data_IF_109287809957
#
_entry.id   IF_109287809957
#
_cell.length_a   1.000
_cell.length_b   1.000
_cell.length_c   1.000
_cell.angle_alpha   90.00
_cell.angle_beta   90.00
_cell.angle_gamma   90.00
#
_symmetry.space_group_name_H-M   'P 1'
#
loop_
_entity.id
_entity.type
_entity.pdbx_description
1 polymer ?
#
# COMPACT_ATOMS: atom_id res chain seq x y z
N UNK A 1 -0.02 -20.53 -8.09
CA UNK A 1 -0.07 -20.89 -6.88
C UNK A 1 0.76 -20.52 -5.91
N UNK A 2 1.85 -20.49 -6.43
CA UNK A 2 3.32 -20.72 -5.13
C UNK A 2 3.13 -19.45 -4.23
N UNK A 3 3.68 -19.14 -3.71
CA UNK A 3 3.94 -17.87 -2.94
C UNK A 3 5.16 -17.13 -3.30
N UNK A 4 5.05 -15.81 -3.07
CA UNK A 4 6.36 -15.62 -2.93
C UNK A 4 6.40 -14.34 -2.19
N UNK A 5 6.98 -13.70 -1.53
CA UNK A 5 7.33 -12.92 -0.10
C UNK A 5 8.50 -12.05 -0.78
N UNK A 6 7.94 -10.38 -0.20
CA UNK A 6 8.76 -9.38 -0.37
C UNK A 6 9.38 -8.87 0.91
N UNK A 7 10.54 -9.04 1.29
CA UNK A 7 11.24 -8.15 2.85
C UNK A 7 11.72 -7.05 2.06
N UNK A 8 11.19 -6.07 1.81
CA UNK A 8 11.82 -5.05 0.76
C UNK A 8 11.36 -3.06 1.30
N UNK A 9 11.88 -2.78 1.03
CA UNK A 9 11.86 -1.01 1.20
C UNK A 9 10.91 -0.95 -0.27
N UNK A 10 10.22 0.72 -0.19
CA UNK A 10 9.39 0.59 -1.24
C UNK A 10 10.19 1.36 -2.45
N UNK A 11 10.70 0.89 -2.92
CA UNK A 11 11.36 0.47 -4.25
C UNK A 11 11.14 -0.34 -5.73
N UNK A 12 11.91 0.43 -6.65
CA UNK A 12 11.30 -0.23 -8.35
C UNK A 12 11.32 -1.77 -8.18
N UNK A 13 12.33 -1.96 -7.35
CA UNK A 13 12.24 -3.36 -7.77
C UNK A 13 11.44 -4.67 -6.66
N UNK A 14 10.70 -4.20 -6.07
CA UNK A 14 9.77 -4.04 -4.98
C UNK A 14 8.50 -4.49 -6.50
N UNK A 15 8.67 -3.53 -6.82
CA UNK A 15 6.84 -3.83 -7.90
C UNK A 15 7.22 -4.61 -8.81
N UNK A 16 8.39 -4.75 -9.38
CA UNK A 16 9.16 -5.47 -10.51
C UNK A 16 9.07 -7.00 -9.71
N UNK A 17 9.33 -7.29 -9.06
CA UNK A 17 9.01 -8.65 -8.30
C UNK A 17 7.90 -8.75 -8.07
N UNK A 18 6.34 -8.12 -7.29
CA UNK A 18 5.52 -7.98 -7.53
C UNK A 18 4.87 -8.70 -8.64
N UNK A 19 4.69 -7.81 -9.89
CA UNK A 19 4.93 -7.93 -11.48
C UNK A 19 4.84 -9.32 -11.67
N UNK A 20 6.73 -9.42 -11.35
CA UNK A 20 6.83 -10.84 -12.03
C UNK A 20 6.38 -12.18 -11.75
N UNK A 21 5.94 -11.70 -10.31
CA UNK A 21 4.98 -12.72 -10.00
C UNK A 21 3.21 -12.81 -10.09
N UNK A 22 3.03 -11.90 -10.33
CA UNK A 22 2.14 -11.77 -10.85
C UNK A 22 1.62 -12.84 -12.33
N UNK A 23 2.59 -12.24 -13.30
CA UNK A 23 2.64 -12.44 -14.54
C UNK A 23 2.60 -14.54 -14.85
N UNK A 24 2.94 -15.15 -13.40
CA UNK A 24 3.72 -16.31 -13.84
C UNK A 24 2.06 -17.25 -12.95
N UNK A 25 1.36 -16.11 -12.62
CA UNK A 25 -0.13 -16.98 -11.76
C UNK A 25 0.60 -17.11 -10.17
N UNK A 26 1.49 -16.62 -9.88
CA UNK A 26 1.94 -16.76 -8.52
C UNK A 26 1.23 -16.03 -7.75
N UNK A 27 1.53 -15.80 -6.25
CA UNK A 27 0.80 -15.32 -5.51
C UNK A 27 1.86 -14.08 -4.55
N UNK A 28 1.73 -13.00 -4.58
CA UNK A 28 2.53 -12.28 -3.57
C UNK A 28 2.15 -11.88 -2.36
N UNK A 29 2.78 -11.67 -1.30
CA UNK A 29 2.92 -11.42 0.11
C UNK A 29 4.06 -10.60 0.24
N UNK A 30 3.92 -8.68 1.00
CA UNK A 30 5.11 -8.54 1.66
C UNK A 30 4.84 -7.86 2.91
N UNK A 31 6.51 -7.37 3.29
CA UNK A 31 6.06 -6.70 4.58
C UNK A 31 7.34 -5.56 4.59
N UNK A 32 7.39 -4.53 5.11
CA UNK A 32 8.81 -3.97 5.18
C UNK A 32 9.53 -4.25 6.14
N UNK A 33 11.16 -3.70 5.71
CA UNK A 33 12.18 -4.42 6.68
C UNK A 33 12.21 -3.12 7.64
N UNK A 34 11.52 -2.70 8.52
CA UNK A 34 11.55 -1.82 9.18
C UNK A 34 11.00 -2.93 10.54
N UNK A 35 9.88 -3.83 9.68
CA UNK A 35 9.14 -4.68 10.75
C UNK A 35 10.28 -5.65 11.97
N UNK A 36 9.77 -5.98 12.68
CA UNK A 36 10.49 -6.83 13.83
C UNK A 36 10.60 -8.51 13.03
N UNK A 37 11.41 -9.06 13.56
CA UNK A 37 11.77 -10.85 12.78
C UNK A 37 9.96 -11.51 13.11
N UNK A 38 9.73 -11.38 14.63
CA UNK A 38 8.46 -12.27 14.85
C UNK A 38 7.26 -11.85 14.24
N UNK A 39 6.80 -10.12 13.94
CA UNK A 39 6.23 -10.01 13.08
C UNK A 39 6.35 -10.50 11.36
N UNK A 40 7.33 -10.45 10.93
CA UNK A 40 7.42 -10.88 9.89
C UNK A 40 7.36 -12.68 9.40
N UNK A 41 7.82 -13.56 10.62
CA UNK A 41 7.64 -14.87 10.75
C UNK A 41 6.40 -15.16 10.99
N UNK A 42 5.45 -14.32 11.58
CA UNK A 42 4.14 -14.77 12.10
C UNK A 42 3.12 -14.53 10.92
N UNK A 43 3.56 -13.59 9.97
CA UNK A 43 2.80 -13.33 8.50
C UNK A 43 3.74 -14.72 8.18
N UNK A 44 4.28 -14.75 7.13
CA UNK A 44 5.15 -15.53 6.23
C UNK A 44 5.42 -17.05 6.18
N UNK A 45 5.16 -17.40 7.76
CA UNK A 45 4.86 -18.77 8.01
C UNK A 45 3.38 -19.33 7.66
N UNK A 46 2.99 -18.62 7.60
CA UNK A 46 1.19 -19.14 7.78
C UNK A 46 1.36 -19.40 5.78
N UNK A 47 2.11 -18.34 5.14
CA UNK A 47 1.72 -18.84 3.14
C UNK A 47 3.03 -19.63 2.93
N UNK A 48 3.95 -19.91 3.92
CA UNK A 48 4.90 -20.96 3.34
C UNK A 48 5.94 -20.39 1.52
N UNK A 49 5.87 -19.02 1.63
CA UNK A 49 6.84 -18.87 0.58
C UNK A 49 8.11 -19.51 0.19
N UNK A 50 8.20 -19.69 -1.18
CA UNK A 50 9.11 -20.49 -1.38
C UNK A 50 9.99 -19.56 -1.86
N UNK A 51 9.85 -18.38 -2.31
CA UNK A 51 10.81 -17.73 -2.80
C UNK A 51 10.82 -16.23 -1.60
N UNK A 52 11.82 -15.47 -1.51
CA UNK A 52 11.71 -14.06 -0.92
C UNK A 52 12.58 -13.28 -1.54
N UNK A 53 12.24 -12.22 -2.23
CA UNK A 53 13.09 -11.15 -2.19
C UNK A 53 13.25 -9.71 -0.82
N UNK A 54 14.77 -9.98 -0.68
CA UNK A 54 15.33 -9.13 -0.01
C UNK A 54 15.80 -7.89 -0.27
N UNK A 55 16.23 -6.96 0.13
CA UNK A 55 17.04 -5.66 0.03
C UNK A 55 18.18 -5.85 1.24
N UNK A 56 19.44 -5.53 1.19
CA UNK A 56 20.58 -5.30 1.88
C UNK A 56 20.63 -4.91 2.64
N UNK A 57 19.90 -3.42 2.42
CA UNK A 57 19.75 -2.34 3.31
C UNK A 57 18.81 -1.79 3.16
N UNK A 58 18.34 -0.59 4.09
CA UNK A 58 17.01 0.38 3.69
C UNK A 58 17.65 1.39 4.43
N UNK A 59 17.02 2.75 4.02
CA UNK A 59 17.04 4.16 4.83
C UNK A 59 16.22 4.34 5.20
N UNK A 60 16.02 5.26 7.11
CA UNK A 60 15.30 5.35 7.39
C UNK A 60 15.86 6.55 8.70
N UNK A 61 14.68 7.47 8.66
CA UNK A 61 15.50 8.76 9.29
C UNK A 61 17.20 9.25 9.08
N UNK A 62 17.43 9.36 7.89
CA UNK A 62 19.01 9.55 7.75
C UNK A 62 19.95 7.94 8.27
N UNK A 63 19.55 7.51 8.70
CA UNK A 63 20.26 5.97 9.04
C UNK A 63 20.35 5.03 8.06
N UNK A 64 20.90 4.28 7.52
CA UNK A 64 20.97 3.14 7.21
C UNK A 64 20.79 1.88 8.08
N UNK A 65 20.26 1.26 7.78
CA UNK A 65 19.96 -0.03 8.41
C UNK A 65 20.38 -1.40 7.51
N UNK A 66 21.10 -2.80 8.11
CA UNK A 66 21.06 -3.52 7.20
C UNK A 66 19.99 -4.69 7.72
N UNK A 67 19.50 -5.37 6.11
CA UNK A 67 18.95 -6.10 6.72
C UNK A 67 19.05 -7.58 6.95
N UNK A 68 20.28 -7.40 6.60
CA UNK A 68 21.25 -8.95 6.81
C UNK A 68 20.33 -10.07 7.55
N UNK A 69 21.29 -9.58 8.64
CA UNK A 69 20.98 -9.89 10.37
C UNK A 69 19.67 -10.22 10.61
N UNK A 70 18.63 -10.16 10.08
CA UNK A 70 17.03 -9.82 10.18
C UNK A 70 17.05 -11.47 9.16
N UNK A 71 16.73 -11.08 7.82
CA UNK A 71 16.52 -12.04 6.93
C UNK A 71 17.61 -13.27 7.12
N UNK A 72 18.84 -13.54 7.60
CA UNK A 72 19.08 -14.80 7.94
C UNK A 72 17.95 -15.43 9.33
N UNK A 73 17.58 -14.75 10.20
CA UNK A 73 16.81 -15.11 11.12
C UNK A 73 15.66 -15.57 10.88
N UNK A 74 14.87 -14.76 10.15
CA UNK A 74 13.49 -15.02 9.35
C UNK A 74 13.61 -16.25 8.40
N UNK A 75 14.56 -16.43 7.66
CA UNK A 75 15.01 -17.76 6.54
C UNK A 75 14.80 -19.25 7.68
N UNK A 76 15.90 -18.98 9.18
CA UNK A 76 16.06 -20.04 9.91
C UNK A 76 14.10 -20.52 10.04
N UNK A 77 13.32 -19.73 10.05
CA UNK A 77 11.88 -20.42 10.54
C UNK A 77 10.85 -20.58 9.68
N UNK A 78 11.93 -20.49 8.30
CA UNK A 78 10.62 -20.32 7.10
C UNK A 78 11.37 -21.80 6.14
N UNK A 79 11.39 -22.50 6.87
CA UNK A 79 12.04 -23.76 5.80
C UNK A 79 11.64 -23.84 4.46
N UNK A 80 10.45 -23.39 4.05
CA UNK A 80 9.88 -24.03 2.23
C UNK A 80 10.60 -22.71 1.73
N UNK A 81 11.70 -21.38 1.64
CA UNK A 81 12.35 -20.80 0.82
C UNK A 81 13.47 -21.74 0.44
N UNK A 82 13.16 -21.96 -1.08
CA UNK A 82 14.06 -22.10 -1.58
C UNK A 82 15.45 -21.49 -2.89
N UNK A 83 14.75 -20.13 -2.65
CA UNK A 83 16.00 -18.90 -3.12
C UNK A 83 15.89 -17.87 -2.31
N UNK A 84 16.88 -16.96 -2.06
CA UNK A 84 16.58 -15.30 -1.47
C UNK A 84 17.18 -14.82 -2.83
N UNK A 85 16.72 -13.61 -3.40
CA UNK A 85 17.11 -12.85 -3.81
C UNK A 85 17.01 -11.57 -3.44
N UNK A 86 18.25 -11.29 -3.25
CA UNK A 86 18.51 -9.80 -2.89
C UNK A 86 18.70 -8.98 -3.31
N UNK A 87 18.43 -7.79 -3.50
CA UNK A 87 18.44 -6.43 -3.83
C UNK A 87 19.52 -5.64 -3.15
N UNK A 88 20.92 -5.62 -4.08
CA UNK A 88 21.99 -4.46 -3.20
C UNK A 88 21.83 -3.09 -3.63
N UNK A 89 20.66 -2.40 -2.80
CA UNK A 89 19.82 -1.41 -3.06
C UNK A 89 21.04 -0.05 -2.60
N UNK A 90 21.36 -0.41 -1.76
CA UNK A 90 22.66 0.81 -0.97
C UNK A 90 23.79 0.31 -1.64
N UNK A 91 24.06 -0.37 -2.21
CA UNK A 91 25.63 -0.80 -3.10
C UNK A 91 26.42 -0.99 -1.25
N UNK A 92 25.61 -2.17 -0.90
CA UNK A 92 26.49 -2.19 0.54
C UNK A 92 27.38 -3.30 0.72
N UNK A 93 27.13 -4.41 -0.78
CA UNK A 93 28.26 -5.65 -1.47
C UNK A 93 28.10 -6.26 -0.11
N UNK A 94 26.92 -6.89 0.31
CA UNK A 94 26.43 -7.79 1.33
C UNK A 94 27.14 -9.41 1.19
N UNK A 95 27.76 -9.85 2.23
CA UNK A 95 28.07 -11.30 2.10
C UNK A 95 27.39 -12.34 1.93
N UNK A 96 26.81 -12.44 0.66
CA UNK A 96 26.19 -13.28 0.26
C UNK A 96 26.51 -14.93 1.23
N UNK A 97 27.50 -14.72 1.53
CA UNK A 97 28.00 -16.58 1.61
C UNK A 97 27.09 -16.60 3.36
N UNK A 98 26.54 -15.76 4.02
CA UNK A 98 26.07 -15.64 4.79
C UNK A 98 24.53 -15.94 5.06
N UNK A 99 24.06 -15.94 3.74
CA UNK A 99 22.65 -16.61 3.37
C UNK A 99 22.18 -17.63 2.47
N UNK A 100 21.63 -18.51 3.02
CA UNK A 100 21.82 -19.85 2.20
C UNK A 100 20.80 -19.92 0.69
N UNK A 101 21.05 -20.58 -0.32
CA UNK A 101 20.53 -19.73 -0.96
C UNK A 101 20.11 -18.46 -1.78
N UNK A 102 21.01 -17.96 -1.53
CA UNK A 102 21.26 -16.26 -1.75
C UNK A 102 21.55 -16.25 -3.48
N UNK A 103 20.87 -15.48 -4.14
CA UNK A 103 21.31 -14.61 -5.41
C UNK A 103 21.04 -13.87 -5.27
N UNK A 104 22.04 -12.74 -6.35
CA UNK A 104 21.84 -11.33 -6.33
C UNK A 104 20.79 -10.75 -7.65
N UNK A 105 19.74 -10.06 -7.26
CA UNK A 105 18.93 -9.63 -7.76
C UNK A 105 19.57 -9.15 -9.81
N UNK A 106 20.75 -8.71 -9.53
CA UNK A 106 21.24 -8.15 -11.03
C UNK A 106 21.38 -9.54 -11.81
N UNK A 107 21.57 -10.77 -11.11
CA UNK A 107 21.69 -11.89 -12.00
C UNK A 107 20.89 -12.55 -12.90
N UNK A 108 19.20 -11.91 -12.35
CA UNK A 108 18.35 -12.51 -12.86
C UNK A 108 17.66 -11.20 -14.68
N UNK A 109 18.43 -10.52 -14.25
CA UNK A 109 18.14 -9.41 -15.34
C UNK A 109 18.73 -9.92 -16.47
N UNK A 110 17.98 -9.60 -17.89
CA UNK A 110 18.95 -10.40 -19.19
C UNK A 110 18.89 -8.95 -19.88
N UNK A 111 19.87 -8.76 -20.76
CA UNK A 111 20.13 -7.99 -22.06
C UNK A 111 19.45 -8.24 -23.02
N UNK A 112 18.96 -9.26 -22.83
CA UNK A 112 18.05 -9.81 -24.09
C UNK A 112 16.90 -10.79 -23.88
N UNK A 113 16.06 -9.96 -23.17
CA UNK A 113 14.70 -10.52 -22.08
C UNK A 113 13.53 -11.21 -23.71
N UNK A 114 13.40 -12.57 -22.91
CA UNK A 114 12.25 -12.72 -23.96
C UNK A 114 10.75 -12.18 -23.56
N UNK A 115 10.09 -12.47 -24.71
CA UNK A 115 8.29 -11.15 -24.72
C UNK A 115 7.81 -12.25 -23.15
N UNK A 116 7.31 -11.37 -22.45
CA UNK A 116 6.53 -11.56 -21.14
C UNK A 116 5.00 -12.51 -21.40
N UNK A 117 5.19 -13.65 -21.53
CA UNK A 117 3.77 -14.15 -21.68
C UNK A 117 3.30 -14.62 -20.59
N UNK A 118 1.97 -13.81 -20.27
CA UNK A 118 1.44 -13.43 -18.99
C UNK A 118 0.28 -15.12 -18.68
N UNK A 119 0.84 -16.16 -17.85
CA UNK A 119 -0.35 -16.94 -17.44
C UNK A 119 -1.45 -16.44 -17.23
N UNK A 120 -2.95 -17.11 -18.02
CA UNK A 120 -4.19 -17.01 -18.11
C UNK A 120 -4.80 -17.61 -17.06
N UNK A 121 -5.65 -16.81 -16.11
CA UNK A 121 -5.69 -16.76 -14.84
C UNK A 121 -7.68 -17.00 -14.57
N UNK A 122 -7.92 -17.51 -13.73
CA UNK A 122 -9.38 -16.98 -13.18
C UNK A 122 -9.25 -15.86 -12.96
N UNK A 123 -11.13 -15.26 -12.81
CA UNK A 123 -10.96 -13.65 -12.46
C UNK A 123 -10.61 -14.26 -10.62
N UNK A 124 -10.83 -14.84 -9.70
CA UNK A 124 -10.24 -14.84 -8.58
C UNK A 124 -9.68 -15.40 -8.05
N UNK A 125 -9.14 -15.91 -9.21
CA UNK A 125 -7.17 -16.55 -8.64
C UNK A 125 -6.42 -15.31 -7.79
N UNK A 126 -5.93 -16.13 -6.56
CA UNK A 126 -5.31 -15.53 -5.65
C UNK A 126 -3.78 -14.27 -6.16
N UNK A 127 -3.86 -13.36 -5.87
CA UNK A 127 -3.18 -12.27 -6.35
C UNK A 127 -2.18 -12.01 -5.15
N UNK A 128 -2.60 -11.68 -3.92
CA UNK A 128 -1.99 -10.56 -2.77
C UNK A 128 -2.65 -11.93 -1.61
N UNK A 129 -1.18 -11.95 -0.47
CA UNK A 129 -1.66 -12.26 0.71
C UNK A 129 -1.69 -11.02 1.43
N UNK A 130 -2.61 -10.73 2.23
CA UNK A 130 -2.12 -9.20 3.46
C UNK A 130 -2.93 -9.26 4.44
N UNK A 131 -2.27 -8.98 5.33
CA UNK A 131 -2.75 -8.98 6.66
C UNK A 131 -3.19 -7.91 7.66
N UNK A 132 -4.36 -8.16 8.21
CA UNK A 132 -4.78 -7.82 9.61
C UNK A 132 -4.01 -7.90 10.91
N UNK A 133 -4.15 -7.19 12.00
CA UNK A 133 -3.61 -7.20 13.54
C UNK A 133 -5.12 -8.27 14.07
N UNK A 134 -5.03 -9.23 14.11
CA UNK A 134 -5.62 -10.29 14.76
C UNK A 134 -6.12 -9.83 16.16
N UNK A 135 -7.46 -9.66 16.81
CA UNK A 135 -7.80 -9.78 18.11
C UNK A 135 -7.24 -10.62 18.98
N UNK A 136 -6.40 -11.95 18.73
CA UNK A 136 -6.21 -13.13 19.50
C UNK A 136 -5.27 -13.90 18.91
N UNK A 137 -3.79 -13.17 18.45
CA UNK A 137 -2.58 -13.66 18.26
C UNK A 137 -2.57 -13.74 17.24
N UNK A 138 -1.65 -14.46 15.81
CA UNK A 138 -1.20 -14.09 14.58
C UNK A 138 -1.86 -13.21 13.93
N UNK A 139 -1.12 -12.68 13.11
CA UNK A 139 -1.96 -11.84 11.60
C UNK A 139 -3.33 -12.53 11.08
N UNK A 140 -4.56 -12.06 10.87
CA UNK A 140 -5.43 -12.75 9.65
C UNK A 140 -5.03 -12.71 8.71
N UNK A 141 -4.36 -13.81 7.83
CA UNK A 141 -4.06 -13.71 6.19
C UNK A 141 -5.14 -13.53 5.31
N UNK A 142 -5.30 -12.56 4.41
CA UNK A 142 -6.55 -12.24 3.87
C UNK A 142 -6.01 -12.12 1.74
N UNK A 143 -6.78 -13.52 1.59
CA UNK A 143 -6.62 -13.64 0.37
C UNK A 143 -7.18 -12.40 -0.67
N UNK A 144 -6.76 -11.90 -1.78
CA UNK A 144 -7.50 -11.14 -2.75
C UNK A 144 -7.23 -11.42 -4.40
N UNK A 145 -8.44 -11.73 -4.77
CA UNK A 145 -8.52 -12.19 -5.87
C UNK A 145 -7.86 -11.44 -7.07
N UNK A 146 -7.15 -11.60 -8.40
CA UNK A 146 -6.81 -10.85 -9.38
C UNK A 146 -7.42 -9.77 -10.01
N UNK A 147 -9.29 -10.42 -10.78
CA UNK A 147 -9.91 -9.80 -11.09
C UNK A 147 -10.76 -8.70 -10.72
N UNK A 148 -11.25 -8.88 -9.43
CA UNK A 148 -11.55 -8.33 -8.40
C UNK A 148 -10.93 -7.08 -7.84
N UNK A 149 -9.57 -7.02 -7.04
CA UNK A 149 -9.06 -6.22 -6.59
C UNK A 149 -8.74 -4.90 -8.40
N UNK A 150 -8.39 -5.32 -9.63
CA UNK A 150 -8.12 -4.52 -10.61
C UNK A 150 -9.21 -3.71 -10.92
N UNK A 151 -10.21 -4.47 -11.17
CA UNK A 151 -11.59 -3.65 -11.43
C UNK A 151 -12.05 -2.21 -10.16
N UNK A 152 -11.97 -3.16 -8.82
CA UNK A 152 -12.40 -2.14 -8.03
C UNK A 152 -10.64 -0.99 -7.44
N UNK A 153 -9.68 -1.36 -7.50
CA UNK A 153 -9.07 -0.06 -8.11
C UNK A 153 -8.78 0.75 -8.91
N UNK A 154 -9.08 0.46 -10.23
CA UNK A 154 -9.12 1.43 -11.14
C UNK A 154 -10.59 1.86 -11.37
N UNK A 155 -11.81 1.41 -11.15
CA UNK A 155 -13.18 2.34 -10.71
C UNK A 155 -12.88 3.84 -9.41
N UNK A 156 -11.96 3.23 -8.65
CA UNK A 156 -11.63 3.88 -7.76
C UNK A 156 -10.78 5.43 -8.47
N UNK A 157 -9.39 4.94 -9.23
CA UNK A 157 -8.69 5.78 -9.98
C UNK A 157 -9.70 6.96 -10.56
N UNK A 158 -10.19 6.33 -11.49
CA UNK A 158 -10.95 6.80 -12.80
C UNK A 158 -11.99 7.80 -12.33
N UNK A 159 -12.56 7.21 -11.89
CA UNK A 159 -14.26 7.84 -10.87
C UNK A 159 -14.03 8.87 -9.58
N UNK A 160 -13.40 8.27 -8.57
CA UNK A 160 -13.24 8.80 -7.42
C UNK A 160 -11.88 9.70 -7.31
N UNK A 161 -10.74 9.46 -7.98
CA UNK A 161 -9.55 10.19 -7.85
C UNK A 161 -9.45 11.06 -9.45
N UNK A 162 -10.02 10.79 -9.93
CA UNK A 162 -10.16 11.38 -11.72
C UNK A 162 -8.40 11.40 -12.11
N UNK A 163 -7.41 9.73 -12.45
CA UNK A 163 -6.83 9.72 -12.77
C UNK A 163 -6.43 9.92 -14.06
N UNK A 164 -5.46 10.04 -14.99
CA UNK A 164 -5.02 9.66 -16.50
C UNK A 164 -3.84 9.37 -16.46
N UNK A 165 -3.36 9.52 -17.58
CA UNK A 165 -2.02 8.92 -17.80
C UNK A 165 -1.06 9.85 -17.67
N UNK A 166 -1.26 11.39 -17.54
CA UNK A 166 -0.63 12.83 -17.58
C UNK A 166 -0.42 12.84 -16.16
N UNK A 167 -1.11 11.86 -15.27
CA UNK A 167 -0.84 12.13 -13.94
C UNK A 167 0.36 11.62 -13.21
N UNK A 168 0.90 12.22 -11.99
CA UNK A 168 2.14 11.81 -11.16
C UNK A 168 1.48 11.44 -10.24
N UNK A 169 1.52 10.30 -9.09
CA UNK A 169 1.26 10.02 -7.88
C UNK A 169 2.10 9.63 -7.11
N UNK A 170 2.11 10.37 -5.49
CA UNK A 170 3.12 9.92 -4.95
C UNK A 170 1.83 9.64 -3.61
N UNK A 171 2.17 8.38 -2.97
CA UNK A 171 1.43 7.90 -1.60
C UNK A 171 2.99 7.01 -0.77
N UNK A 172 2.60 8.40 0.71
CA UNK A 172 3.89 8.28 1.40
C UNK A 172 3.12 6.52 1.85
N UNK A 173 4.09 5.36 1.66
CA UNK A 173 3.49 4.24 2.61
C UNK A 173 4.90 3.33 2.41
N UNK A 174 4.19 2.14 2.63
CA UNK A 174 5.67 0.96 2.59
C UNK A 174 4.97 -0.24 2.21
N UNK A 175 5.81 -0.84 1.74
CA UNK A 175 5.80 -2.75 1.32
C UNK A 175 4.38 -3.30 2.35
N UNK A 176 4.90 -2.97 3.44
CA UNK A 176 3.98 -3.69 4.47
C UNK A 176 2.67 -2.90 4.79
N UNK A 177 2.23 -2.11 3.92
CA UNK A 177 0.72 -1.62 4.51
C UNK A 177 -0.09 -1.83 3.08
N UNK A 178 -0.78 -1.77 3.04
CA UNK A 178 -2.47 -2.42 2.30
C UNK A 178 -2.40 -0.69 0.97
N UNK A 179 -2.03 0.10 1.25
CA UNK A 179 -1.87 1.44 0.14
C UNK A 179 -0.82 0.97 -0.48
N UNK A 180 0.38 0.52 -0.38
CA UNK A 180 1.39 -0.05 -1.15
C UNK A 180 0.70 -0.65 -2.33
N UNK A 181 -0.20 -1.62 -2.23
CA UNK A 181 -0.60 -2.42 -3.02
C UNK A 181 -2.00 -1.53 -3.80
N UNK A 182 -2.19 -0.36 -3.42
CA UNK A 182 -3.10 0.69 -4.07
C UNK A 182 -2.02 1.33 -5.13
N UNK A 183 -1.41 2.00 -4.51
CA UNK A 183 -0.37 3.07 -5.21
C UNK A 183 0.14 1.84 -6.40
N UNK A 184 0.74 0.96 -6.53
CA UNK A 184 1.65 -0.20 -7.59
C UNK A 184 0.16 -0.38 -8.77
N UNK A 185 -1.05 -0.54 -8.03
CA UNK A 185 -2.12 -0.86 -9.16
C UNK A 185 -2.39 1.13 -9.60
N UNK A 186 -2.20 1.98 -9.57
CA UNK A 186 -2.44 3.18 -10.35
C UNK A 186 -1.48 3.06 -11.62
N UNK A 187 0.10 1.73 -11.82
CA UNK A 187 0.07 1.69 -13.33
C UNK A 187 -0.88 1.37 -14.62
N UNK A 188 -1.94 0.82 -13.77
CA UNK A 188 -3.29 0.28 -14.44
C UNK A 188 -3.67 1.33 -15.55
N UNK A 189 -3.85 2.69 -14.89
CA UNK A 189 -4.52 3.82 -15.53
C UNK A 189 -3.25 4.85 -16.42
N UNK A 190 -1.69 4.01 -16.69
CA UNK A 190 -0.71 4.82 -17.08
C UNK A 190 -0.43 5.87 -16.51
N UNK A 191 -0.74 6.05 -15.56
CA UNK A 191 -0.04 7.24 -14.32
C UNK A 191 1.00 6.67 -13.92
N UNK A 192 2.49 8.15 -14.03
CA UNK A 192 3.08 7.62 -13.37
C UNK A 192 3.65 7.79 -11.50
N UNK A 193 4.20 6.59 -10.97
CA UNK A 193 4.04 6.39 -9.43
C UNK A 193 5.17 6.89 -9.30
N UNK A 194 5.38 7.51 -7.70
CA UNK A 194 6.60 7.86 -7.46
C UNK A 194 6.80 7.61 -6.03
N UNK A 195 8.07 6.78 -5.86
CA UNK A 195 8.41 5.94 -4.85
C UNK A 195 9.42 6.20 -3.59
N UNK A 196 9.07 6.53 -2.65
CA UNK A 196 10.43 6.71 -1.70
C UNK A 196 9.94 5.78 -0.40
N UNK A 197 11.65 5.81 -0.02
CA UNK A 197 12.20 5.12 0.90
C UNK A 197 12.79 6.21 2.11
N UNK A 198 12.05 6.35 3.19
CA UNK A 198 12.55 6.89 3.82
C UNK A 198 11.28 8.02 5.40
N UNK A 199 11.93 8.68 6.17
CA UNK A 199 11.01 9.12 7.07
C UNK A 199 10.43 10.62 6.16
N UNK A 200 9.02 10.94 6.87
CA UNK A 200 8.67 11.87 5.76
C UNK A 200 8.88 13.35 6.09
N UNK A 201 9.68 13.39 7.10
CA UNK A 201 10.40 14.61 7.75
C UNK A 201 11.85 14.66 8.24
N UNK A 202 12.34 13.82 7.63
CA UNK A 202 13.84 14.17 7.21
C UNK A 202 14.54 13.93 5.35
N UNK A 203 15.40 14.90 5.61
CA UNK A 203 15.98 15.65 6.34
C UNK A 203 15.75 17.06 6.90
N UNK A 204 14.17 16.77 6.60
CA UNK A 204 13.72 18.46 6.94
C UNK A 204 12.26 18.62 6.29
N UNK A 205 11.58 18.83 7.72
CA UNK A 205 10.17 18.37 7.18
C UNK A 205 9.66 18.88 6.50
N UNK A 206 10.18 20.15 5.33
CA UNK A 206 9.37 20.07 4.00
C UNK A 206 9.92 19.13 3.38
N UNK A 207 10.81 17.99 3.04
CA UNK A 207 10.89 17.59 2.80
C UNK A 207 9.96 16.78 1.57
N UNK A 208 8.56 16.06 2.04
CA UNK A 208 7.20 15.82 1.19
C UNK A 208 6.99 16.93 0.18
N UNK A 209 6.92 17.82 0.55
CA UNK A 209 6.61 18.97 0.25
C UNK A 209 6.89 19.47 -1.32
N UNK A 210 8.21 19.52 -0.79
CA UNK A 210 9.51 19.96 -1.53
C UNK A 210 9.68 18.55 -2.77
N UNK A 211 9.13 17.58 -2.71
CA UNK A 211 9.01 16.62 -3.72
C UNK A 211 7.68 16.67 -4.33
N UNK A 212 7.01 16.85 -3.66
CA UNK A 212 5.65 17.33 -4.48
C UNK A 212 5.67 18.67 -5.80
N UNK A 213 6.94 19.46 -5.90
CA UNK A 213 7.14 20.47 -6.67
C UNK A 213 8.10 20.02 -7.74
N UNK A 214 8.98 18.98 -7.18
CA UNK A 214 10.32 18.82 -7.99
C UNK A 214 9.95 17.62 -8.88
N UNK A 215 8.39 16.71 -8.66
CA UNK A 215 8.85 15.98 -9.39
C UNK A 215 7.08 16.63 -9.96
N UNK A 216 6.24 16.97 -9.99
CA UNK A 216 5.27 17.68 -10.28
C UNK A 216 4.64 16.31 -9.99
N UNK A 217 4.47 16.40 -8.71
CA UNK A 217 3.20 15.06 -8.04
C UNK A 217 1.84 15.67 -8.29
N UNK A 218 0.90 15.00 -8.75
CA UNK A 218 -0.49 15.20 -9.25
C UNK A 218 -1.43 15.75 -8.01
N UNK A 219 -1.20 14.08 -7.35
CA UNK A 219 -1.79 13.05 -6.48
C UNK A 219 -0.71 12.69 -5.24
N UNK A 220 -1.01 13.54 -4.37
CA UNK A 220 -0.47 13.16 -2.94
C UNK A 220 -0.95 12.18 -2.13
N UNK A 221 -1.12 10.86 -1.98
CA UNK A 221 -1.62 10.37 -0.71
C UNK A 221 -1.02 10.71 0.53
N UNK A 222 -1.42 10.51 1.81
CA UNK A 222 -0.67 10.13 3.02
C UNK A 222 -1.46 10.00 4.01
N UNK A 223 -1.13 9.75 5.36
CA UNK A 223 -2.14 9.37 6.80
C UNK A 223 -2.74 10.42 7.27
N UNK A 224 -3.82 10.77 8.10
CA UNK A 224 -4.13 11.89 8.59
C UNK A 224 -3.43 12.69 9.82
N UNK A 225 -2.26 11.11 10.18
CA UNK A 225 -1.22 11.19 11.50
C UNK A 225 0.11 12.36 10.27
N UNK A 226 0.07 12.30 9.81
CA UNK A 226 1.15 12.96 8.80
C UNK A 226 0.63 14.37 8.48
N UNK A 227 -0.40 14.66 8.19
CA UNK A 227 -1.27 15.92 8.06
C UNK A 227 -1.04 16.89 9.54
N UNK A 228 -1.47 15.26 10.53
CA UNK A 228 -1.27 16.43 12.27
C UNK A 228 -0.25 16.48 12.28
N UNK A 229 1.22 16.39 11.79
CA UNK A 229 2.41 16.05 12.52
C UNK A 229 2.74 17.53 11.81
N UNK A 230 2.40 17.88 10.30
CA UNK A 230 3.14 18.91 9.80
C UNK A 230 1.71 19.87 10.35
N UNK A 231 0.94 20.10 10.87
CA UNK A 231 0.13 20.96 11.68
C UNK A 231 0.48 21.51 13.10
N UNK A 232 1.30 20.34 13.59
CA UNK A 232 2.02 20.23 15.28
C UNK A 232 3.48 20.77 14.78
N UNK A 233 3.56 20.62 13.82
CA UNK A 233 5.29 21.45 13.39
C UNK A 233 4.82 22.54 13.16
N UNK A 234 3.58 23.35 13.15
CA UNK A 234 3.48 24.51 12.36
C UNK A 234 4.25 24.72 11.60
N UNK A 235 4.35 23.83 10.10
CA UNK A 235 4.70 24.01 8.76
C UNK A 235 3.56 24.64 7.65
N UNK A 236 3.92 25.09 7.13
CA UNK A 236 3.11 26.14 5.93
C UNK A 236 3.26 25.88 5.13
N UNK A 237 3.51 24.96 4.21
CA UNK A 237 3.68 24.44 2.89
C UNK A 237 3.57 25.65 2.12
N UNK A 238 2.55 25.99 1.88
CA UNK A 238 2.40 27.56 0.51
C UNK A 238 3.62 28.40 0.47
N UNK A 239 3.67 28.58 2.27
CA UNK A 239 5.12 29.47 1.80
C UNK A 239 6.02 29.31 1.57
N UNK A 240 7.12 27.75 1.05
CA UNK A 240 7.89 27.85 0.84
C UNK A 240 8.01 26.29 -0.62
N UNK A 241 6.59 26.18 -0.60
CA UNK A 241 6.28 25.39 -2.07
C UNK A 241 5.54 25.53 -2.81
N UNK A 242 5.54 25.87 -4.25
CA UNK A 242 4.50 26.09 -5.42
C UNK A 242 2.55 25.17 -4.84
N UNK A 243 3.57 24.39 -5.48
CA UNK A 243 2.09 22.89 -5.01
C UNK A 243 1.68 23.95 -6.34
N UNK A 244 1.66 23.90 -7.56
CA UNK A 244 1.24 24.33 -8.99
C UNK A 244 0.55 23.17 -9.22
N UNK A 245 1.21 22.05 -9.60
CA UNK A 245 1.02 20.61 -9.76
C UNK A 245 -0.04 19.54 -9.05
N UNK A 246 -0.27 20.30 -7.58
CA UNK A 246 -1.07 19.44 -6.91
C UNK A 246 -2.62 19.74 -6.88
N UNK A 247 -3.56 18.75 -7.36
CA UNK A 247 -4.72 19.20 -7.69
C UNK A 247 -5.35 17.93 -6.39
N UNK A 248 -5.26 17.30 -5.51
CA UNK A 248 -5.49 16.05 -4.80
C UNK A 248 -4.79 16.11 -4.12
N UNK A 249 -5.32 16.00 -2.43
CA UNK A 249 -4.57 15.29 -1.37
C UNK A 249 -5.47 14.06 -0.67
N UNK A 250 -4.70 13.41 -0.65
CA UNK A 250 -5.91 11.79 0.11
C UNK A 250 -5.70 11.47 1.21
N UNK A 251 -6.18 11.36 1.91
CA UNK A 251 -6.02 10.92 3.68
C UNK A 251 -6.76 9.81 3.73
N UNK A 252 -6.23 8.78 4.48
CA UNK A 252 -6.44 7.33 5.46
C UNK A 252 -5.64 6.76 6.46
N UNK A 253 -6.13 6.01 6.64
CA UNK A 253 -5.24 5.05 8.18
C UNK A 253 -5.70 5.76 9.41
N UNK A 254 -6.85 6.43 9.63
CA UNK A 254 -7.51 7.23 10.56
C UNK A 254 -8.28 8.18 10.41
N UNK A 255 -9.38 8.51 10.84
CA UNK A 255 -10.26 9.98 10.60
C UNK A 255 -9.37 11.18 10.58
N UNK A 256 -9.83 11.49 9.63
CA UNK A 256 -9.12 12.92 9.46
C UNK A 256 -10.13 14.13 10.37
N UNK A 257 -9.56 14.46 11.81
CA UNK A 257 -10.34 15.56 11.97
C UNK A 257 -10.65 16.97 11.56
N UNK A 258 -11.71 18.00 11.94
CA UNK A 258 -11.75 18.75 11.21
C UNK A 258 -11.06 19.93 11.28
N UNK A 259 -10.14 19.98 12.17
CA UNK A 259 -8.93 21.14 12.40
C UNK A 259 -7.94 20.61 10.97
N UNK A 260 -7.40 19.57 10.84
CA UNK A 260 -6.98 18.94 9.54
C UNK A 260 -7.64 19.65 8.29
N UNK A 261 -9.07 19.51 8.09
CA UNK A 261 -9.83 20.25 6.54
C UNK A 261 -8.76 21.67 6.89
N UNK A 262 -9.45 22.33 8.03
CA UNK A 262 -8.88 24.05 7.97
C UNK A 262 -7.55 24.26 7.53
N UNK A 263 -6.74 23.33 8.34
CA UNK A 263 -4.93 23.61 7.91
C UNK A 263 -4.59 23.40 6.53
N UNK A 264 -5.25 22.17 5.98
CA UNK A 264 -4.89 21.82 4.90
C UNK A 264 -5.18 22.96 3.88
N UNK A 265 -6.51 23.43 3.39
CA UNK A 265 -6.86 24.67 2.94
C UNK A 265 -6.23 26.19 3.33
N UNK A 266 -6.14 26.43 4.76
CA UNK A 266 -5.52 27.61 4.78
C UNK A 266 -3.62 27.30 4.91
N UNK A 267 -3.25 26.35 5.17
CA UNK A 267 -1.63 26.46 5.31
C UNK A 267 -0.94 25.31 4.04
N UNK A 268 -1.60 24.93 3.21
CA UNK A 268 -0.85 23.92 2.08
C UNK A 268 -1.68 24.22 0.72
N UNK A 269 -2.85 24.28 0.44
CA UNK A 269 -3.18 24.79 -0.54
C UNK A 269 -5.13 24.87 -0.63
N UNK A 270 -5.95 26.21 -0.94
CA UNK A 270 -7.01 26.50 -1.03
C UNK A 270 -7.84 25.66 -1.81
N UNK A 271 -6.90 25.34 -3.25
CA UNK A 271 -8.12 24.86 -4.46
C UNK A 271 -7.56 23.56 -4.41
N UNK A 272 -7.05 22.58 -3.50
CA UNK A 272 -6.84 21.17 -4.03
C UNK A 272 -8.12 20.46 -3.10
N UNK A 273 -8.60 19.43 -4.03
CA UNK A 273 -9.43 18.65 -3.55
C UNK A 273 -8.71 17.40 -2.26
N UNK A 274 -9.41 17.82 -0.91
CA UNK A 274 -8.97 16.79 -0.23
C UNK A 274 -10.03 15.27 0.06
N UNK A 275 -9.29 14.49 0.02
CA UNK A 275 -10.10 12.94 -0.04
C UNK A 275 -9.61 12.75 1.56
N UNK A 276 -10.87 12.62 2.21
CA UNK A 276 -10.43 11.68 2.99
C UNK A 276 -11.34 10.51 3.16
N UNK A 277 -10.48 9.03 2.63
CA UNK A 277 -10.83 7.87 2.65
C UNK A 277 -10.95 6.78 4.14
N UNK A 278 -12.11 5.85 4.04
CA UNK A 278 -12.24 5.27 4.79
C UNK A 278 -12.37 3.97 3.95
N UNK A 279 -11.40 3.17 4.57
CA UNK A 279 -11.36 1.64 3.57
C UNK A 279 -10.71 0.83 4.71
N UNK A 280 -10.02 -0.42 4.14
CA UNK A 280 -9.02 -1.12 4.94
C UNK A 280 -8.59 -2.72 4.34
N UNK A 281 -7.67 -3.27 5.17
CA UNK A 281 -6.94 -4.45 4.30
C UNK A 281 -8.29 -5.52 4.18
N UNK A 282 -9.02 -5.38 4.67
CA UNK A 282 -10.64 -6.60 4.60
C UNK A 282 -11.13 -6.20 3.02
N UNK A 283 -10.77 -5.46 2.65
CA UNK A 283 -11.80 -5.15 1.13
C UNK A 283 -10.21 -4.73 0.51
N UNK A 284 -9.19 -4.59 0.15
CA UNK A 284 -8.08 -3.92 -0.24
C UNK A 284 -8.85 -2.69 -1.09
N UNK A 285 -9.33 -1.80 -0.23
CA UNK A 285 -10.03 -0.68 -1.54
C UNK A 285 -10.68 -0.13 -0.11
N UNK A 286 -11.62 1.04 -0.40
CA UNK A 286 -12.55 1.78 0.29
C UNK A 286 -13.74 1.86 0.16
N UNK A 287 -14.50 1.82 1.50
CA UNK A 287 -16.32 1.87 1.85
C UNK A 287 -16.52 3.31 0.97
N UNK A 288 -15.57 4.39 1.69
CA UNK A 288 -16.00 5.58 1.30
C UNK A 288 -14.32 6.39 0.79
N UNK A 289 -14.66 7.39 -0.01
CA UNK A 289 -13.07 8.62 -0.47
C UNK A 289 -14.03 9.72 -1.01
N UNK A 290 -12.97 9.96 -1.87
CA UNK A 290 -13.05 11.76 -2.79
C UNK A 290 -13.73 11.48 -3.61
N UNK A 291 -14.71 12.69 -4.05
CA UNK A 291 -15.23 12.35 -5.53
C UNK A 291 -14.84 13.97 -6.13
N UNK A 292 -13.97 14.10 -7.56
CA UNK A 292 -14.24 15.02 -8.01
C UNK A 292 -15.20 16.29 -8.54
N UNK A 293 -16.44 15.57 -8.11
CA UNK A 293 -17.88 16.17 -8.93
C UNK A 293 -18.64 16.84 -7.53
N UNK A 294 -18.18 16.21 -6.34
CA UNK A 294 -18.62 16.62 -5.07
C UNK A 294 -18.28 17.94 -4.65
N UNK A 295 -18.50 18.37 -3.74
CA UNK A 295 -17.85 19.88 -2.22
C UNK A 295 -17.31 18.81 -1.74
N UNK A 296 -16.24 19.18 -1.02
CA UNK A 296 -15.32 18.65 0.34
C UNK A 296 -16.19 19.56 1.67
N UNK A 297 -16.81 18.74 2.45
CA UNK A 297 -17.03 19.32 3.46
C UNK A 297 -16.19 18.87 4.76
N UNK A 298 -16.16 20.29 5.69
CA UNK A 298 -15.19 19.94 6.94
C UNK A 298 -15.74 18.67 7.86
N UNK A 299 -14.81 17.50 8.35
CA UNK A 299 -15.02 16.64 8.74
C UNK A 299 -15.76 15.63 8.29
N UNK A 300 -16.44 15.38 7.01
CA UNK A 300 -16.77 14.50 6.24
C UNK A 300 -16.15 13.59 5.49
N UNK A 301 -16.58 12.23 5.14
CA UNK A 301 -16.48 11.68 3.99
C UNK A 301 -17.19 12.43 2.61
N UNK A 302 -16.54 12.49 1.61
CA UNK A 302 -17.47 12.92 0.56
C UNK A 302 -18.60 12.07 -0.48
N UNK A 303 -17.84 10.85 -0.18
CA UNK A 303 -18.99 10.28 -0.94
C UNK A 303 -18.96 8.97 -0.53
N UNK A 304 -19.77 7.49 -0.61
CA UNK A 304 -19.68 6.21 -0.90
C UNK A 304 -18.67 5.53 -2.25
N UNK A 305 -18.38 5.21 -1.85
CA UNK A 305 -17.74 4.48 -2.93
C UNK A 305 -18.35 4.01 -4.21
N UNK A 306 -18.73 3.86 -5.40
CA UNK A 306 -19.34 3.42 -6.32
C UNK A 306 -19.22 2.02 -6.52
N UNK A 307 -20.38 1.42 -6.51
CA UNK A 307 -20.69 -0.07 -6.50
C UNK A 307 -20.15 -0.24 -4.90
N UNK A 308 -20.52 0.49 -4.10
CA UNK A 308 -20.21 -0.46 -2.29
C UNK A 308 -21.69 0.48 -1.68
N UNK A 309 -22.69 -0.81 -1.42
CA UNK A 309 -23.52 -0.48 -0.58
C UNK A 309 -23.01 -0.45 1.24
N UNK A 310 -22.89 0.98 1.35
CA UNK A 310 -22.39 1.03 2.66
C UNK A 310 -23.68 1.59 3.01
N UNK A 311 -23.67 1.24 3.99
CA UNK A 311 -24.65 2.16 5.23
C UNK A 311 -24.19 1.90 6.77
N UNK A 312 -24.55 3.04 7.84
CA UNK A 312 -24.32 2.79 8.98
C UNK A 312 -25.87 2.08 9.51
N UNK A 313 -25.13 0.86 10.89
CA UNK A 313 -26.80 0.45 11.25
C UNK A 313 -26.26 0.73 13.09
N UNK A 314 -27.33 0.34 13.62
CA UNK A 314 -27.43 0.45 15.25
C UNK A 314 -27.01 -0.53 15.70
N UNK A 315 -27.40 -1.00 16.93
CA UNK A 315 -27.46 -2.40 17.69
C UNK A 315 -28.01 -3.50 17.54
N UNK A 316 -29.14 -2.96 17.25
CA UNK A 316 -30.25 -4.08 16.20
C UNK A 316 -29.99 -4.32 14.79
N UNK A 317 -29.17 -3.65 13.96
CA UNK A 317 -28.92 -4.19 12.69
C UNK A 317 -30.01 -2.85 11.54
N UNK A 318 -30.52 -2.16 12.00
CA UNK A 318 -31.34 -1.23 11.42
C UNK A 318 -30.88 0.17 10.94
N UNK A 319 -30.24 0.44 9.77
CA UNK A 319 -29.61 1.57 8.97
C UNK A 319 -30.42 2.84 10.08
N UNK A 320 -29.39 3.70 10.25
CA UNK A 320 -29.15 5.02 10.83
C UNK A 320 -28.39 6.04 10.14
N UNK A 321 -29.58 7.33 10.33
CA UNK A 321 -29.11 8.82 9.39
C UNK A 321 -28.83 9.68 10.30
N UNK A 322 -27.71 10.14 10.75
CA UNK A 322 -27.84 11.04 11.59
C UNK A 322 -27.30 11.54 13.37
N UNK A 323 -27.14 9.82 12.96
CA UNK A 323 -26.68 9.17 14.08
C UNK A 323 -25.55 8.28 14.09
N UNK A 324 -24.49 7.91 15.26
CA UNK A 324 -23.58 6.84 15.60
C UNK A 324 -23.98 5.56 15.17
N UNK A 325 -23.21 4.77 14.32
CA UNK A 325 -23.79 3.11 14.08
C UNK A 325 -22.50 2.14 13.46
N UNK A 326 -22.60 1.77 13.29
CA UNK A 326 -21.18 0.62 12.27
C UNK A 326 -21.39 0.63 11.02
N UNK A 327 -20.32 1.17 10.48
CA UNK A 327 -20.12 1.23 9.48
C UNK A 327 -20.42 -0.06 8.65
N UNK A 328 -21.07 -0.60 7.20
CA UNK A 328 -21.66 -1.89 7.15
C UNK A 328 -21.62 -1.57 5.77
N UNK A 329 -21.21 -2.76 4.88
CA UNK A 329 -21.33 -3.25 3.38
C UNK A 329 -22.24 -4.25 3.17
N UNK A 330 -23.29 -4.19 2.57
CA UNK A 330 -24.67 -4.68 2.99
C UNK A 330 -24.47 -5.89 1.51
N UNK A 331 -24.03 -5.39 0.56
CA UNK A 331 -24.05 -6.19 -0.83
C UNK A 331 -22.51 -6.22 -1.30
N UNK A 332 -22.19 -7.82 -1.52
CA UNK A 332 -21.24 -8.23 -2.21
C UNK A 332 -20.57 -7.30 -3.51
N UNK A 333 -19.38 -7.22 -3.34
CA UNK A 333 -18.61 -6.23 -4.37
C UNK A 333 -17.20 -6.61 -5.05
N UNK A 334 -16.64 -6.65 -6.19
CA UNK A 334 -15.79 -6.92 -6.51
C UNK A 334 -14.67 -7.59 -5.98
N UNK A 335 -13.79 -6.79 -4.98
CA UNK A 335 -12.61 -6.83 -4.15
C UNK A 335 -12.60 -7.63 -2.33
N UNK A 336 -14.01 -8.05 -2.79
CA UNK A 336 -14.14 -8.95 -1.68
C UNK A 336 -13.04 -10.03 -1.33
N UNK A 337 -12.11 -10.10 -0.08
CA UNK A 337 -11.58 -11.17 0.00
C UNK A 337 -12.20 -12.68 -1.08
N UNK A 338 -11.25 -13.75 -1.54
CA UNK A 338 -11.51 -14.97 -2.07
C UNK A 338 -11.59 -16.33 -1.12
N UNK A 339 -10.87 -15.96 -0.29
CA UNK A 339 -10.79 -16.42 1.21
C UNK A 339 -10.01 -16.23 2.11
N UNK A 340 -9.68 -17.05 3.53
CA UNK A 340 -8.67 -16.56 4.47
C UNK A 340 -8.10 -18.06 4.27
N UNK A 341 -6.32 -17.27 4.89
CA UNK A 341 -5.81 -18.52 4.54
C UNK A 341 -5.85 -19.43 5.36
N UNK A 342 -5.58 -20.46 5.62
CA UNK A 342 -5.62 -21.79 6.66
C UNK A 342 -7.01 -21.13 7.15
N UNK A 343 -8.41 -21.25 6.51
CA UNK A 343 -9.83 -21.45 6.61
C UNK A 343 -10.05 -22.11 5.73
N UNK A 344 -9.99 -23.42 5.62
CA UNK A 344 -10.78 -24.63 4.71
C UNK A 344 -12.35 -24.79 4.77
N UNK A 345 -12.18 -24.22 5.47
CA UNK A 345 -13.93 -25.05 6.01
C UNK A 345 -14.46 -23.50 6.10
N UNK A 346 -13.86 -22.46 5.69
CA UNK A 346 -14.56 -20.91 6.17
C UNK A 346 -15.52 -19.97 7.05
N UNK A 347 -15.21 -21.74 8.15
CA UNK A 347 -15.64 -20.65 9.55
C UNK A 347 -14.81 -19.48 9.72
N UNK A 348 -14.05 -19.04 9.30
CA UNK A 348 -13.13 -17.76 9.97
C UNK A 348 -13.83 -16.40 8.78
N UNK A 349 -13.82 -16.96 7.63
CA UNK A 349 -14.38 -15.89 6.60
C UNK A 349 -16.22 -15.73 6.52
#
# INVERSE_FOLDING_TARGET
GDRVAGFLPNIPEAIIAMLATASIGAIWSSSSPDFGIKSVTDRFSQIQPKIIFSASAYIYNGKTFSSIEKLQEIIKQLPTIEKVIIVDYLKTKPDYAKIPNSINYTTLLSNDPDPIIFEQVPFDHPLYVLYTSGTTGLPKSIVHGTGGTLIQHKKEFLLHCDVDREDTVLYYTTCGWMMWNWLVSFLSTGATIVLYDGSPFHPDPRAMWNMVDEHGITIFGTSAKFIDACKNNSLTPKDFASLSSLRTILSTGSPLVDESFDYVYEHIKPTVQLGSISGGTDLISCFALASPVLPVYRGELQCRGLGMDVDAFDENGNSVINKKGELVCKSPFPSMPVFFWNDEDGEKY
#
